data_IF_289451448646
#
_entry.id   IF_289451448646
#
_cell.length_a   1.000
_cell.length_b   1.000
_cell.length_c   1.000
_cell.angle_alpha   90.00
_cell.angle_beta   90.00
_cell.angle_gamma   90.00
#
_symmetry.space_group_name_H-M   'P 1'
#
loop_
_entity.id
_entity.type
_entity.pdbx_description
1 polymer ?
#
# COMPACT_ATOMS: atom_id res chain seq x y z
N UNK A 1 -0.64 -9.66 -42.60
CA UNK A 1 -1.35 -7.94 -42.60
C UNK A 1 -0.39 -7.25 -41.97
N UNK A 2 0.57 -6.93 -41.26
CA UNK A 2 1.28 -6.43 -40.56
C UNK A 2 3.22 -6.74 -40.43
N UNK A 3 3.43 -7.03 -42.07
CA UNK A 3 4.43 -7.30 -42.23
C UNK A 3 5.27 -6.86 -43.01
N UNK A 4 6.37 -5.82 -43.03
CA UNK A 4 7.02 -5.30 -43.50
C UNK A 4 6.87 -5.53 -45.51
N UNK A 5 6.86 -4.50 -46.25
CA UNK A 5 6.75 -4.91 -47.59
C UNK A 5 8.15 -5.20 -47.95
N UNK A 6 8.57 -6.00 -48.49
CA UNK A 6 9.88 -6.25 -49.01
C UNK A 6 10.08 -6.42 -50.29
N UNK A 7 10.59 -5.24 -51.20
CA UNK A 7 10.80 -5.43 -52.60
C UNK A 7 11.98 -6.21 -52.67
N UNK A 8 12.03 -7.24 -53.28
CA UNK A 8 13.29 -8.66 -53.49
C UNK A 8 13.10 -8.72 -55.10
N UNK A 9 14.59 -8.67 -55.73
CA UNK A 9 15.59 -9.10 -57.08
C UNK A 9 14.80 -10.24 -56.92
N UNK A 10 15.37 -10.78 -58.28
CA UNK A 10 15.14 -12.12 -58.94
C UNK A 10 16.13 -13.38 -58.27
N UNK A 11 17.04 -12.81 -57.78
CA UNK A 11 17.71 -13.33 -56.74
C UNK A 11 17.61 -13.43 -55.25
N UNK A 12 16.81 -12.96 -54.87
CA UNK A 12 15.58 -13.14 -53.85
C UNK A 12 16.31 -12.20 -52.78
N UNK A 13 17.53 -11.02 -53.21
CA UNK A 13 17.98 -9.95 -51.80
C UNK A 13 17.04 -8.96 -51.59
N UNK A 14 16.52 -8.52 -50.70
CA UNK A 14 15.71 -7.71 -50.29
C UNK A 14 16.25 -6.01 -50.83
N UNK A 15 15.78 -5.38 -51.92
CA UNK A 15 16.30 -4.10 -52.20
C UNK A 15 16.20 -2.97 -51.72
N UNK A 16 14.79 -2.87 -51.06
CA UNK A 16 13.98 -1.77 -50.28
C UNK A 16 12.83 -2.74 -49.19
N UNK A 17 13.04 -2.27 -48.15
CA UNK A 17 12.33 -2.34 -47.12
C UNK A 17 11.19 -1.41 -46.93
N UNK A 18 9.68 -0.89 -46.85
CA UNK A 18 8.88 0.06 -45.88
C UNK A 18 8.37 -0.60 -44.57
N UNK A 19 8.69 0.28 -43.43
CA UNK A 19 7.52 -0.26 -42.27
C UNK A 19 6.62 0.24 -42.37
N UNK A 20 5.51 -1.25 -41.81
CA UNK A 20 3.94 -1.20 -41.90
C UNK A 20 3.45 0.04 -40.76
N UNK A 21 2.86 1.18 -40.78
CA UNK A 21 2.43 1.92 -39.53
C UNK A 21 1.19 1.00 -39.65
N UNK A 22 0.55 0.70 -38.70
CA UNK A 22 -0.63 0.26 -38.00
C UNK A 22 -1.02 1.41 -37.55
N UNK A 23 -1.97 2.45 -38.16
CA UNK A 23 -3.00 3.73 -37.11
C UNK A 23 -4.32 2.96 -37.05
N UNK A 24 -4.29 3.09 -35.52
CA UNK A 24 -5.90 2.95 -35.34
C UNK A 24 -6.73 4.36 -34.84
N UNK A 25 -7.50 5.18 -35.69
CA UNK A 25 -7.88 6.01 -34.96
C UNK A 25 -9.87 5.83 -34.80
N UNK A 26 -9.94 7.12 -33.95
CA UNK A 26 -11.24 6.38 -33.37
C UNK A 26 -11.67 8.04 -33.65
N UNK A 27 -12.72 8.61 -33.98
CA UNK A 27 -13.25 10.63 -34.03
C UNK A 27 -15.01 10.29 -33.39
N UNK A 28 -15.40 10.68 -32.76
CA UNK A 28 -16.80 10.58 -31.80
C UNK A 28 -17.06 11.84 -31.37
N UNK A 29 -18.48 11.97 -31.09
CA UNK A 29 -18.51 13.37 -30.13
C UNK A 29 -19.57 13.05 -28.99
N UNK A 30 -19.06 13.06 -27.93
CA UNK A 30 -19.54 12.77 -26.90
C UNK A 30 -20.04 14.38 -25.69
N UNK A 31 -21.26 14.13 -25.02
CA UNK A 31 -21.43 15.40 -23.86
C UNK A 31 -21.23 14.66 -22.87
N UNK A 32 -20.56 14.84 -21.94
CA UNK A 32 -20.09 14.04 -20.62
C UNK A 32 -20.40 15.11 -20.01
N UNK A 33 -20.77 14.88 -18.53
CA UNK A 33 -20.60 16.03 -17.28
C UNK A 33 -19.04 16.23 -16.93
N UNK A 34 -18.95 17.29 -16.16
CA UNK A 34 -17.83 17.43 -15.58
C UNK A 34 -16.84 16.36 -14.56
N UNK A 35 -16.27 15.65 -14.63
CA UNK A 35 -15.25 14.79 -13.97
C UNK A 35 -16.29 13.24 -13.76
N UNK A 36 -16.66 13.17 -14.69
CA UNK A 36 -17.25 11.76 -15.53
C UNK A 36 -16.66 10.97 -16.63
N UNK A 37 -16.22 10.14 -16.11
CA UNK A 37 -15.40 9.46 -17.09
C UNK A 37 -15.79 8.48 -18.14
N UNK A 38 -15.39 8.37 -19.23
CA UNK A 38 -16.40 7.74 -20.19
C UNK A 38 -15.90 6.89 -21.21
N UNK A 39 -15.95 6.05 -22.08
CA UNK A 39 -15.46 4.84 -22.77
C UNK A 39 -15.49 5.40 -23.91
N UNK A 40 -14.83 5.89 -24.68
CA UNK A 40 -14.54 6.40 -26.22
C UNK A 40 -14.79 5.30 -27.16
N UNK A 41 -13.77 3.98 -27.26
CA UNK A 41 -14.00 2.77 -26.83
C UNK A 41 -13.35 1.74 -26.69
N UNK A 42 -13.68 0.61 -27.44
CA UNK A 42 -12.80 -0.66 -27.34
C UNK A 42 -12.38 -1.62 -28.02
N UNK A 43 -11.37 -2.29 -28.20
CA UNK A 43 -10.97 -3.18 -28.92
C UNK A 43 -10.90 -4.36 -28.59
N UNK A 44 -11.34 -5.94 -28.74
CA UNK A 44 -11.07 -7.26 -28.09
C UNK A 44 -10.62 -7.90 -29.36
N UNK A 45 -9.53 -8.10 -29.51
CA UNK A 45 -8.95 -9.33 -30.89
C UNK A 45 -8.71 -10.81 -30.32
N UNK A 46 -9.11 -11.83 -30.63
CA UNK A 46 -8.65 -13.30 -30.29
C UNK A 46 -8.23 -13.61 -31.39
N UNK A 47 -7.29 -14.31 -31.60
CA UNK A 47 -6.04 -14.92 -32.60
C UNK A 47 -5.94 -16.48 -32.00
N UNK A 48 -6.66 -17.28 -33.21
CA UNK A 48 -6.42 -18.75 -32.94
C UNK A 48 -5.48 -19.60 -33.60
N UNK A 49 -4.34 -19.62 -33.87
CA UNK A 49 -3.22 -20.47 -34.51
C UNK A 49 -3.49 -21.94 -34.24
N UNK A 50 -3.77 -23.03 -34.63
CA UNK A 50 -3.70 -24.24 -34.61
C UNK A 50 -2.73 -24.92 -35.46
N UNK A 51 -1.52 -25.56 -34.92
CA UNK A 51 -0.89 -26.26 -35.87
C UNK A 51 -1.38 -27.79 -35.46
N UNK A 52 -1.01 -28.58 -36.13
CA UNK A 52 -1.25 -30.04 -36.45
C UNK A 52 0.01 -30.69 -37.27
N UNK A 53 0.94 -31.32 -36.81
CA UNK A 53 1.86 -32.27 -37.02
C UNK A 53 1.09 -33.82 -36.90
N UNK A 54 1.78 -34.32 -38.30
CA UNK A 54 1.38 -35.59 -38.41
C UNK A 54 2.25 -36.76 -39.01
N UNK A 55 2.21 -37.91 -38.49
CA UNK A 55 3.43 -39.03 -39.38
C UNK A 55 2.26 -38.79 -40.72
N UNK A 56 2.79 -39.21 -41.74
CA UNK A 56 1.89 -39.69 -43.02
C UNK A 56 1.34 -41.08 -43.17
N UNK A 57 0.14 -41.47 -43.97
CA UNK A 57 -0.24 -43.03 -43.49
C UNK A 57 -0.98 -43.30 -41.98
N UNK A 58 0.09 -43.50 -40.69
CA UNK A 58 -0.23 -43.37 -39.45
C UNK A 58 -1.12 -42.68 -38.50
N UNK A 59 -0.53 -41.18 -39.00
CA UNK A 59 -1.74 -40.08 -39.00
C UNK A 59 -3.12 -39.78 -38.45
N UNK A 60 -3.67 -40.88 -39.58
CA UNK A 60 -5.00 -41.14 -40.25
C UNK A 60 -5.44 -41.66 -39.69
N UNK A 61 -5.12 -43.43 -38.90
CA UNK A 61 -5.75 -44.21 -38.91
C UNK A 61 -7.01 -43.74 -37.22
N UNK A 62 -7.69 -44.24 -37.23
CA UNK A 62 -8.85 -43.36 -36.62
C UNK A 62 -8.91 -43.80 -34.90
N UNK A 63 -7.81 -45.03 -34.83
CA UNK A 63 -7.76 -45.72 -33.53
C UNK A 63 -6.22 -45.48 -32.96
N UNK A 64 -5.64 -45.29 -33.88
CA UNK A 64 -4.22 -44.73 -32.84
C UNK A 64 -3.45 -43.37 -33.28
N UNK A 65 -4.46 -42.53 -33.94
CA UNK A 65 -3.98 -41.42 -34.91
C UNK A 65 -3.53 -40.50 -33.66
N UNK A 66 -3.80 -40.27 -32.26
CA UNK A 66 -3.35 -40.16 -31.18
C UNK A 66 -2.16 -39.78 -31.00
N UNK A 67 -1.34 -41.24 -30.92
CA UNK A 67 -0.03 -41.90 -31.21
C UNK A 67 0.71 -41.34 -31.78
N UNK A 68 0.51 -40.59 -33.16
CA UNK A 68 1.32 -40.57 -34.38
C UNK A 68 0.95 -39.14 -34.65
N UNK A 69 0.10 -37.92 -34.30
CA UNK A 69 -0.14 -36.87 -34.38
C UNK A 69 -0.14 -35.85 -33.20
N UNK A 70 0.40 -34.45 -33.50
CA UNK A 70 0.86 -33.43 -32.30
C UNK A 70 -0.12 -32.24 -32.51
N UNK A 71 -0.90 -32.08 -32.16
CA UNK A 71 -1.38 -30.50 -31.93
C UNK A 71 -1.14 -29.02 -31.08
N UNK A 72 -0.83 -28.45 -31.51
CA UNK A 72 -0.52 -27.53 -30.58
C UNK A 72 -1.73 -26.15 -30.79
N UNK A 73 -1.80 -25.69 -29.95
CA UNK A 73 -3.07 -24.49 -30.00
C UNK A 73 -2.53 -23.66 -29.53
N UNK A 74 -2.41 -22.21 -30.00
CA UNK A 74 -2.20 -20.67 -29.51
C UNK A 74 -3.05 -19.82 -29.31
N UNK A 75 -3.53 -19.08 -28.32
CA UNK A 75 -4.51 -18.62 -28.06
C UNK A 75 -3.83 -16.95 -27.82
N UNK A 76 -4.08 -15.90 -28.63
CA UNK A 76 -3.50 -14.76 -28.02
C UNK A 76 -5.03 -14.05 -27.78
N UNK A 77 -5.24 -13.73 -26.85
CA UNK A 77 -6.34 -12.20 -26.68
C UNK A 77 -6.00 -10.81 -26.71
N UNK A 78 -6.34 -9.95 -26.97
CA UNK A 78 -5.96 -8.80 -26.81
C UNK A 78 -6.83 -7.54 -26.35
N UNK A 79 -6.70 -7.22 -25.37
CA UNK A 79 -8.01 -5.74 -24.89
C UNK A 79 -7.46 -4.66 -25.17
N UNK A 80 -7.86 -3.57 -25.56
CA UNK A 80 -7.47 -1.95 -25.32
C UNK A 80 -8.96 -1.53 -25.05
N UNK A 81 -8.66 -0.51 -23.60
CA UNK A 81 -10.36 0.09 -24.05
C UNK A 81 -9.40 1.72 -23.70
N UNK A 82 -10.11 2.60 -24.39
CA UNK A 82 -9.74 4.01 -24.67
C UNK A 82 -10.81 4.87 -23.51
N UNK A 83 -10.42 5.55 -22.30
CA UNK A 83 -11.40 6.16 -21.38
C UNK A 83 -10.61 7.31 -21.39
N UNK A 84 -11.60 8.52 -21.16
CA UNK A 84 -11.32 10.13 -21.34
C UNK A 84 -12.40 10.59 -19.68
N UNK A 85 -11.63 11.45 -18.89
CA UNK A 85 -12.61 12.22 -18.29
C UNK A 85 -12.10 13.35 -18.21
N UNK A 86 -13.14 14.03 -18.92
CA UNK A 86 -13.05 15.37 -18.79
C UNK A 86 -13.23 16.45 -17.34
N UNK A 87 -12.11 17.69 -17.47
CA UNK A 87 -12.35 18.49 -16.37
C UNK A 87 -12.31 19.70 -17.12
N UNK A 88 -13.44 20.98 -16.55
CA UNK A 88 -13.39 21.83 -17.01
C UNK A 88 -12.85 23.12 -15.78
N UNK A 89 -11.57 23.56 -16.37
CA UNK A 89 -10.73 24.49 -15.74
C UNK A 89 -11.31 26.09 -15.29
N UNK A 90 -11.65 26.81 -14.38
CA UNK A 90 -12.17 27.73 -13.91
C UNK A 90 -11.39 28.95 -14.91
N UNK A 91 -11.58 29.87 -15.27
CA UNK A 91 -10.85 30.83 -16.21
C UNK A 91 -10.12 32.13 -15.46
N UNK A 92 -9.39 31.69 -13.90
CA UNK A 92 -9.07 32.45 -13.35
C UNK A 92 -7.46 32.04 -13.28
N UNK A 93 -7.10 31.53 -13.77
CA UNK A 93 -5.35 31.02 -13.31
C UNK A 93 -4.85 30.66 -15.38
N UNK A 94 -3.55 32.21 -15.38
CA UNK A 94 -3.19 31.77 -16.68
C UNK A 94 -2.17 30.82 -15.86
N UNK A 95 -1.98 29.60 -17.08
CA UNK A 95 -1.53 28.35 -16.61
C UNK A 95 0.72 28.50 -17.35
N UNK A 96 0.97 28.89 -16.31
CA UNK A 96 2.53 28.98 -16.71
C UNK A 96 3.48 27.63 -16.55
N UNK A 97 3.77 26.90 -17.72
CA UNK A 97 5.06 26.47 -18.19
C UNK A 97 5.39 25.34 -17.50
N UNK A 98 4.78 24.29 -17.41
CA UNK A 98 5.79 23.03 -17.34
C UNK A 98 5.58 21.81 -16.36
N UNK A 99 5.54 22.37 -15.39
CA UNK A 99 4.91 21.92 -13.64
C UNK A 99 3.52 22.08 -13.34
N UNK A 100 2.62 20.87 -13.02
CA UNK A 100 1.45 21.66 -12.40
C UNK A 100 2.21 21.90 -11.33
N UNK A 101 1.43 23.30 -10.99
CA UNK A 101 1.49 23.42 -9.64
C UNK A 101 0.67 22.35 -8.00
N UNK A 102 1.14 23.25 -7.03
CA UNK A 102 0.57 22.10 -5.96
C UNK A 102 -1.02 22.67 -6.22
N UNK A 103 -2.09 22.71 -6.88
CA UNK A 103 -2.75 23.08 -6.93
C UNK A 103 -3.89 21.88 -6.63
N UNK A 104 -5.03 22.46 -5.89
CA UNK A 104 -6.39 21.49 -5.99
C UNK A 104 -7.13 21.03 -7.26
N UNK A 105 -6.53 21.85 -8.56
CA UNK A 105 -7.42 21.49 -10.17
C UNK A 105 -6.97 20.33 -10.66
N UNK A 106 -5.61 20.01 -9.79
CA UNK A 106 -4.93 18.44 -10.62
C UNK A 106 -5.04 17.29 -10.01
N UNK A 107 -6.06 17.43 -8.82
CA UNK A 107 -6.13 16.15 -8.31
C UNK A 107 -7.78 15.99 -8.60
N UNK A 108 -8.22 14.44 -8.66
CA UNK A 108 -9.32 13.90 -9.31
C UNK A 108 -10.03 13.30 -8.25
N UNK A 109 -10.70 14.14 -7.87
CA UNK A 109 -12.08 13.52 -6.34
C UNK A 109 -13.43 13.67 -6.91
N UNK A 110 -14.06 12.46 -6.49
CA UNK A 110 -15.46 12.54 -6.37
C UNK A 110 -16.21 11.26 -7.69
N UNK A 111 -14.78 11.49 -8.67
CA UNK A 111 -14.95 10.59 -9.83
C UNK A 111 -16.20 9.20 -9.09
N UNK A 112 -16.73 8.70 -10.36
CA UNK A 112 -17.88 7.70 -10.11
C UNK A 112 -17.21 6.37 -10.66
N UNK A 113 -16.53 6.48 -11.85
CA UNK A 113 -16.05 5.17 -12.23
C UNK A 113 -14.66 4.74 -11.60
N UNK A 114 -13.97 6.18 -11.24
CA UNK A 114 -12.26 6.15 -11.06
C UNK A 114 -12.16 5.92 -9.56
N UNK A 115 -11.14 5.70 -8.86
CA UNK A 115 -10.72 6.14 -7.60
C UNK A 115 -10.16 7.54 -7.60
N UNK A 116 -10.47 7.49 -6.15
CA UNK A 116 -10.28 9.11 -5.78
C UNK A 116 -8.49 9.11 -5.70
N UNK A 117 -7.61 10.03 -6.11
CA UNK A 117 -6.29 10.37 -5.94
C UNK A 117 -5.66 11.82 -6.18
N UNK A 118 -4.89 11.89 -5.33
CA UNK A 118 -4.56 13.00 -4.57
C UNK A 118 -2.90 13.58 -5.28
N UNK A 119 -2.30 14.11 -5.75
CA UNK A 119 -0.70 14.00 -5.56
C UNK A 119 -0.36 15.04 -4.40
N UNK A 120 0.89 14.07 -4.24
CA UNK A 120 1.51 14.50 -2.94
C UNK A 120 2.18 15.70 -2.80
N UNK A 121 1.90 16.51 -2.34
CA UNK A 121 3.04 18.06 -2.14
C UNK A 121 4.14 18.33 -1.49
N UNK A 122 4.69 19.30 -1.55
CA UNK A 122 6.01 19.95 -0.58
C UNK A 122 5.02 19.59 1.05
N UNK A 123 4.50 20.60 1.02
CA UNK A 123 3.90 20.68 2.56
C UNK A 123 3.33 19.05 2.95
N UNK A 124 3.53 18.15 2.39
CA UNK A 124 3.25 16.18 2.55
C UNK A 124 4.58 15.76 2.89
N UNK A 125 5.42 16.15 2.29
CA UNK A 125 6.78 15.66 2.84
C UNK A 125 7.17 15.95 3.63
N UNK A 126 7.92 15.30 4.10
CA UNK A 126 8.75 15.51 5.74
C UNK A 126 10.40 16.05 5.46
N UNK A 127 11.10 16.82 5.66
CA UNK A 127 12.58 17.13 5.84
C UNK A 127 13.29 16.59 6.02
N UNK A 128 13.89 15.24 5.80
CA UNK A 128 14.64 13.70 6.33
C UNK A 128 16.08 14.23 6.09
N UNK A 129 16.42 15.59 5.75
CA UNK A 129 18.27 15.70 5.47
C UNK A 129 18.90 15.02 6.84
N UNK A 130 18.76 15.14 7.77
CA UNK A 130 19.14 14.49 8.82
C UNK A 130 19.67 13.40 8.84
N UNK A 131 18.74 12.37 8.64
CA UNK A 131 19.14 11.03 7.99
C UNK A 131 19.92 10.67 6.44
N UNK A 132 19.30 11.29 5.80
CA UNK A 132 20.26 11.07 4.36
C UNK A 132 21.83 11.79 4.83
N UNK A 133 22.05 12.37 5.38
CA UNK A 133 23.51 13.32 5.96
C UNK A 133 23.98 12.60 7.00
N UNK A 134 23.57 11.75 7.79
CA UNK A 134 23.96 10.93 8.61
C UNK A 134 25.29 9.94 8.39
N UNK A 135 26.31 10.18 8.78
CA UNK A 135 27.51 9.82 8.40
C UNK A 135 27.91 7.99 8.49
N UNK A 136 26.92 7.49 9.86
CA UNK A 136 26.88 6.28 10.41
C UNK A 136 25.92 5.47 9.64
N UNK A 137 24.76 6.44 9.09
CA UNK A 137 24.01 5.62 8.50
C UNK A 137 24.31 5.42 6.89
N UNK A 138 24.95 6.63 6.00
CA UNK A 138 25.57 6.24 5.13
C UNK A 138 26.63 5.26 4.87
N UNK A 139 27.57 4.84 6.15
CA UNK A 139 28.64 3.72 6.06
C UNK A 139 27.74 2.36 5.77
N UNK A 140 26.62 2.48 6.58
CA UNK A 140 25.70 1.04 6.58
C UNK A 140 25.23 0.54 5.39
N UNK A 141 24.42 1.90 4.57
CA UNK A 141 23.96 1.48 3.20
C UNK A 141 25.33 1.28 2.39
N UNK A 142 25.91 2.00 2.34
CA UNK A 142 27.49 1.63 1.31
C UNK A 142 27.99 0.52 1.43
N UNK A 143 27.71 -0.45 2.47
CA UNK A 143 28.30 -1.58 3.21
C UNK A 143 27.06 -2.68 2.84
N UNK A 144 25.88 -2.35 2.78
CA UNK A 144 25.02 -3.01 2.19
C UNK A 144 25.11 -3.19 0.84
N UNK A 145 24.91 -1.85 0.07
CA UNK A 145 25.11 -2.08 -1.06
C UNK A 145 26.25 -2.67 -1.77
N UNK A 146 27.04 -2.53 -1.56
CA UNK A 146 28.84 -3.79 -1.73
C UNK A 146 28.45 -5.22 -1.47
N UNK A 147 27.61 -5.29 -0.27
CA UNK A 147 27.44 -7.00 0.07
C UNK A 147 26.32 -7.02 -1.30
N UNK A 148 25.22 -6.33 -1.80
CA UNK A 148 24.58 -6.53 -3.04
C UNK A 148 25.32 -7.13 -4.03
N UNK A 149 26.34 -6.48 -4.78
CA UNK A 149 27.12 -6.65 -5.71
C UNK A 149 27.44 -8.18 -5.67
N UNK A 150 27.99 -9.04 -4.49
CA UNK A 150 28.22 -10.64 -4.01
C UNK A 150 26.72 -11.24 -3.96
N UNK A 151 25.69 -11.03 -3.13
CA UNK A 151 25.02 -11.65 -3.25
C UNK A 151 23.51 -10.29 -2.90
N UNK A 152 22.14 -10.87 -3.90
CA UNK A 152 21.45 -10.23 -3.89
C UNK A 152 20.16 -10.71 -2.84
N UNK A 153 20.21 -11.80 -2.98
CA UNK A 153 19.41 -12.52 -1.50
C UNK A 153 19.39 -11.95 -0.38
N UNK A 154 21.15 -11.76 0.04
CA UNK A 154 21.51 -11.36 1.45
C UNK A 154 20.81 -9.86 1.64
N UNK A 155 20.72 -8.96 0.70
CA UNK A 155 20.17 -7.44 0.74
C UNK A 155 18.65 -7.30 0.90
N UNK A 156 18.15 -8.96 0.40
CA UNK A 156 16.32 -8.83 0.39
C UNK A 156 16.09 -9.65 2.07
N UNK A 157 17.09 -9.89 3.45
CA UNK A 157 17.15 -10.16 3.95
C UNK A 157 16.75 -9.27 5.03
N UNK A 158 16.32 -9.18 6.04
CA UNK A 158 16.70 -8.62 7.76
C UNK A 158 17.72 -8.85 8.09
N UNK A 159 18.63 -7.74 8.95
CA UNK A 159 18.27 -5.85 8.70
C UNK A 159 18.68 -5.63 7.24
N UNK A 160 19.21 -6.16 6.15
CA UNK A 160 20.25 -5.48 5.35
C UNK A 160 18.83 -5.17 4.55
N UNK A 161 17.66 -5.53 4.52
CA UNK A 161 17.10 -5.17 3.72
C UNK A 161 16.36 -3.41 4.22
N UNK A 162 16.49 -3.04 4.85
CA UNK A 162 16.21 -1.68 5.98
C UNK A 162 17.65 -0.81 5.38
N UNK A 163 18.27 -1.07 4.74
CA UNK A 163 19.83 -0.29 4.64
C UNK A 163 19.82 -0.39 3.20
N UNK A 164 19.33 -0.99 2.18
CA UNK A 164 19.56 -1.46 0.80
C UNK A 164 19.19 -0.40 0.18
N UNK A 165 19.75 0.61 -0.96
CA UNK A 165 19.74 1.28 -1.80
C UNK A 165 18.58 2.29 -1.09
N UNK A 166 17.54 2.81 -1.79
CA UNK A 166 16.36 4.34 -1.08
C UNK A 166 15.99 3.76 0.42
N UNK A 167 16.17 2.22 0.98
CA UNK A 167 15.64 2.38 2.43
C UNK A 167 15.98 2.91 3.11
N UNK A 168 15.06 3.62 4.18
CA UNK A 168 15.34 3.79 5.89
C UNK A 168 14.80 3.11 6.95
N UNK A 169 15.70 2.70 7.59
CA UNK A 169 15.16 1.76 9.01
C UNK A 169 14.27 2.41 9.45
N UNK A 170 12.99 1.87 9.70
CA UNK A 170 11.85 2.33 10.48
C UNK A 170 11.07 3.17 9.16
N UNK A 171 11.07 3.30 8.03
CA UNK A 171 10.75 4.34 7.18
C UNK A 171 9.27 4.12 7.19
N UNK A 172 8.68 2.55 7.33
CA UNK A 172 6.97 2.94 7.13
C UNK A 172 6.42 3.80 8.01
N UNK A 173 6.94 4.06 9.58
CA UNK A 173 6.21 4.75 10.39
C UNK A 173 6.38 6.18 10.37
N UNK A 174 7.27 6.53 9.01
CA UNK A 174 7.09 7.84 8.55
C UNK A 174 6.56 7.80 7.62
N UNK A 175 5.86 7.27 6.62
CA UNK A 175 4.81 7.09 5.69
C UNK A 175 4.19 6.97 6.00
N UNK A 176 3.42 6.06 7.29
CA UNK A 176 1.75 6.20 8.21
C UNK A 176 1.46 7.52 8.42
N UNK A 177 2.54 8.78 9.02
CA UNK A 177 2.31 9.61 9.70
C UNK A 177 1.89 10.79 8.40
N UNK A 178 3.04 10.40 7.05
CA UNK A 178 2.61 11.38 6.42
C UNK A 178 1.54 11.13 5.13
N UNK A 179 0.41 10.01 5.31
CA UNK A 179 -0.26 9.52 4.75
C UNK A 179 -1.68 10.21 6.08
N UNK A 180 -1.41 10.34 7.01
CA UNK A 180 -2.03 10.82 7.88
C UNK A 180 -2.32 12.38 7.92
N UNK A 181 -1.03 12.96 7.84
CA UNK A 181 -1.39 14.18 7.18
C UNK A 181 -2.07 14.56 5.98
N UNK A 182 -1.91 13.84 4.65
CA UNK A 182 -2.48 14.34 3.59
C UNK A 182 -4.45 13.96 3.78
N UNK A 183 -4.54 12.61 4.45
CA UNK A 183 -6.19 12.45 4.85
C UNK A 183 -6.65 13.83 5.44
N UNK A 184 -5.70 14.45 6.92
CA UNK A 184 -6.55 15.03 7.33
C UNK A 184 -6.02 16.14 7.14
N UNK A 185 -5.68 17.08 6.03
CA UNK A 185 -5.72 18.16 5.19
C UNK A 185 -6.77 18.09 4.34
N UNK A 186 -7.63 17.15 3.80
CA UNK A 186 -8.29 16.91 2.72
C UNK A 186 -9.64 16.21 3.50
N UNK A 187 -9.63 16.35 4.66
CA UNK A 187 -11.15 15.99 5.65
C UNK A 187 -11.96 15.21 5.19
N UNK A 188 -11.25 13.63 4.83
CA UNK A 188 -11.78 12.76 4.38
C UNK A 188 -12.60 12.29 5.33
N UNK A 189 -12.41 11.97 6.67
CA UNK A 189 -12.51 11.55 8.26
C UNK A 189 -14.04 12.66 8.81
N UNK A 190 -14.19 13.64 7.77
CA UNK A 190 -15.85 13.74 7.85
C UNK A 190 -16.75 12.76 7.19
N UNK A 191 -16.45 12.56 6.46
CA UNK A 191 -17.64 11.52 6.09
C UNK A 191 -17.91 10.15 6.86
N UNK A 192 -17.07 9.93 7.94
CA UNK A 192 -17.08 8.40 8.46
C UNK A 192 -17.94 8.41 9.65
N UNK A 193 -19.69 8.06 9.48
CA UNK A 193 -19.90 8.07 10.99
C UNK A 193 -19.41 7.49 12.08
N UNK A 194 -19.43 8.31 13.41
CA UNK A 194 -18.67 7.31 14.65
C UNK A 194 -20.43 6.08 14.80
N UNK A 195 -21.28 6.55 14.56
CA UNK A 195 -22.15 5.08 14.50
C UNK A 195 -21.98 3.81 13.67
N UNK A 196 -21.42 3.96 12.88
CA UNK A 196 -20.79 2.99 11.87
C UNK A 196 -19.90 2.24 12.44
N UNK A 197 -19.21 2.92 13.50
CA UNK A 197 -17.40 2.17 13.79
C UNK A 197 -18.28 1.10 14.66
N UNK A 198 -17.48 -0.23 14.26
CA UNK A 198 -17.35 -1.35 14.88
C UNK A 198 -16.00 -2.06 15.27
N UNK A 199 -16.21 -2.44 16.48
CA UNK A 199 -15.44 -3.85 16.95
C UNK A 199 -15.60 -5.26 17.22
N UNK A 200 -15.33 -6.30 17.35
CA UNK A 200 -15.85 -7.70 17.96
C UNK A 200 -15.76 -7.81 19.20
N UNK A 201 -16.47 -8.68 20.16
CA UNK A 201 -16.08 -9.25 21.20
C UNK A 201 -16.55 -10.82 21.16
N UNK A 202 -15.79 -11.78 21.70
CA UNK A 202 -15.88 -13.00 21.67
C UNK A 202 -17.70 -13.81 22.29
N UNK A 203 -18.63 -14.41 21.43
CA UNK A 203 -19.59 -14.63 21.94
C UNK A 203 -19.34 -15.65 22.80
N UNK A 204 -20.08 -14.94 23.79
CA UNK A 204 -20.23 -16.25 25.19
C UNK A 204 -21.25 -17.09 25.01
N UNK A 205 -22.44 -16.54 24.76
CA UNK A 205 -23.55 -17.24 24.42
C UNK A 205 -23.47 -18.81 23.13
N UNK A 206 -22.95 -18.55 22.24
CA UNK A 206 -22.59 -19.62 21.28
C UNK A 206 -21.45 -20.20 21.79
N UNK A 207 -20.23 -20.24 22.33
CA UNK A 207 -19.15 -20.84 22.95
C UNK A 207 -18.04 -20.46 22.03
N UNK A 208 -18.69 -20.11 20.29
CA UNK A 208 -17.92 -19.76 19.15
C UNK A 208 -18.30 -18.52 18.50
N UNK A 209 -17.40 -17.37 17.73
CA UNK A 209 -17.34 -16.81 16.73
C UNK A 209 -17.48 -15.37 17.81
N UNK A 210 -18.01 -14.59 17.24
CA UNK A 210 -17.50 -13.05 17.73
C UNK A 210 -19.11 -12.54 17.47
N UNK A 211 -19.57 -11.60 18.38
CA UNK A 211 -20.28 -10.27 18.16
C UNK A 211 -20.19 -9.15 17.73
N UNK A 212 -20.54 -8.40 17.08
CA UNK A 212 -20.52 -6.99 16.45
C UNK A 212 -21.01 -6.81 17.33
N UNK A 213 -20.12 -5.11 17.80
CA UNK A 213 -20.47 -3.95 18.57
C UNK A 213 -19.94 -2.82 17.87
N UNK A 214 -21.13 -1.60 18.43
CA UNK A 214 -20.61 -0.47 18.15
C UNK A 214 -20.51 0.59 18.98
N UNK A 215 -19.03 0.98 18.40
CA UNK A 215 -18.59 1.90 18.89
C UNK A 215 -19.04 2.72 19.70
N UNK A 216 -19.70 3.57 19.47
CA UNK A 216 -20.25 4.80 20.24
C UNK A 216 -21.40 4.32 20.85
N UNK A 217 -22.51 3.02 20.87
CA UNK A 217 -23.48 2.28 21.52
C UNK A 217 -22.52 1.90 22.50
N UNK A 218 -21.08 1.25 22.49
CA UNK A 218 -20.23 0.72 24.05
C UNK A 218 -19.80 1.90 24.66
N UNK A 219 -19.36 2.78 23.97
CA UNK A 219 -19.22 4.11 24.71
C UNK A 219 -19.89 4.83 25.45
N UNK A 220 -21.53 5.08 25.32
CA UNK A 220 -22.48 5.20 25.83
C UNK A 220 -23.02 4.86 26.97
N UNK A 221 -22.50 3.56 27.27
CA UNK A 221 -22.66 2.49 27.85
C UNK A 221 -21.47 2.58 29.04
N UNK A 222 -20.57 2.54 28.90
CA UNK A 222 -19.58 1.93 29.30
C UNK A 222 -18.88 3.61 30.28
N UNK A 223 -18.48 4.77 29.44
CA UNK A 223 -17.81 5.83 29.77
C UNK A 223 -18.50 7.00 28.92
N UNK A 224 -19.92 7.56 28.89
CA UNK A 224 -20.30 8.20 27.87
C UNK A 224 -19.52 9.57 27.72
N UNK A 225 -18.87 9.94 28.88
CA UNK A 225 -18.16 11.31 28.60
C UNK A 225 -17.11 11.70 27.78
N UNK A 226 -17.21 10.29 27.13
CA UNK A 226 -15.69 10.20 26.15
C UNK A 226 -16.48 10.80 24.77
N UNK A 227 -17.79 10.81 24.76
CA UNK A 227 -18.52 11.47 23.50
C UNK A 227 -18.94 13.30 23.48
N UNK A 228 -18.06 13.49 24.59
CA UNK A 228 -17.73 15.20 24.74
C UNK A 228 -16.89 15.71 24.55
N UNK A 229 -16.46 16.61 24.31
CA UNK A 229 -14.93 17.48 23.97
C UNK A 229 -13.81 18.07 25.15
N UNK A 230 -14.90 17.51 26.47
CA UNK A 230 -13.88 17.76 27.96
C UNK A 230 -13.14 16.91 27.94
N UNK A 231 -12.04 17.12 28.30
CA UNK A 231 -11.38 15.71 28.47
C UNK A 231 -11.54 15.25 30.05
N UNK A 232 -12.08 13.65 29.87
CA UNK A 232 -12.04 13.06 31.46
C UNK A 232 -11.05 12.15 31.94
N UNK A 233 -11.26 11.85 32.79
CA UNK A 233 -10.25 10.78 33.94
C UNK A 233 -10.26 9.72 33.24
N UNK A 234 -11.31 9.40 32.34
CA UNK A 234 -11.22 7.52 31.83
C UNK A 234 -10.80 7.69 30.72
N UNK A 235 -10.68 6.73 30.04
CA UNK A 235 -10.24 6.09 29.02
C UNK A 235 -10.82 4.74 28.77
N UNK A 236 -11.14 4.57 27.57
CA UNK A 236 -11.67 3.27 26.61
C UNK A 236 -9.95 3.01 25.92
N UNK A 237 -9.75 1.59 26.54
CA UNK A 237 -8.76 1.16 25.41
C UNK A 237 -8.78 -0.25 24.94
N UNK A 238 -9.16 -0.15 23.28
CA UNK A 238 -8.64 -1.35 22.63
C UNK A 238 -7.87 -2.31 22.21
N UNK A 239 -7.17 -2.88 23.23
CA UNK A 239 -5.74 -4.15 22.38
C UNK A 239 -5.89 -4.75 21.24
N UNK A 240 -5.20 -5.09 20.44
CA UNK A 240 -5.38 -5.64 19.54
C UNK A 240 -3.57 -6.12 19.56
N UNK A 241 -3.69 -8.13 19.81
CA UNK A 241 -2.45 -8.49 19.63
C UNK A 241 -2.34 -9.50 18.10
N UNK A 242 -0.99 -9.12 17.76
CA UNK A 242 -0.64 -9.70 16.24
C UNK A 242 -0.44 -11.05 16.47
N UNK A 243 -1.27 -11.60 15.56
CA UNK A 243 -1.57 -13.30 15.86
C UNK A 243 -1.18 -14.06 14.41
N UNK A 244 -0.90 -12.99 13.61
CA UNK A 244 -0.60 -13.86 12.10
C UNK A 244 0.55 -14.17 12.08
N UNK A 245 1.80 -14.21 12.98
CA UNK A 245 2.76 -14.92 12.84
C UNK A 245 2.98 -16.31 13.62
N UNK A 246 1.47 -17.07 14.65
CA UNK A 246 1.69 -17.90 15.04
C UNK A 246 1.35 -18.77 14.45
N UNK A 247 1.84 -20.08 14.89
CA UNK A 247 1.65 -21.52 13.87
C UNK A 247 -0.06 -22.22 14.67
N UNK A 248 -0.44 -21.61 15.72
CA UNK A 248 -1.45 -21.97 16.35
C UNK A 248 -2.35 -22.03 15.95
N UNK A 249 -3.26 -22.64 15.92
CA UNK A 249 -4.48 -23.35 15.00
C UNK A 249 -5.47 -22.10 15.31
N UNK A 250 -5.77 -22.05 16.50
CA UNK A 250 -6.90 -21.10 17.59
C UNK A 250 -6.27 -19.45 17.19
N UNK A 251 -5.38 -19.18 16.81
CA UNK A 251 -4.42 -18.02 16.33
C UNK A 251 -5.24 -17.41 15.63
N UNK A 252 -5.67 -18.23 14.46
CA UNK A 252 -6.66 -17.63 12.93
C UNK A 252 -7.89 -17.19 13.52
N UNK A 253 -8.47 -17.13 14.58
CA UNK A 253 -9.52 -16.78 14.54
C UNK A 253 -9.22 -15.67 16.20
N UNK A 254 -8.54 -15.65 16.54
CA UNK A 254 -8.48 -14.80 17.35
C UNK A 254 -8.27 -12.99 17.22
N UNK A 255 -7.72 -13.03 16.06
CA UNK A 255 -8.10 -11.44 15.04
C UNK A 255 -9.36 -11.44 14.29
N UNK A 256 -9.60 -10.59 14.27
CA UNK A 256 -9.61 -8.73 14.98
C UNK A 256 -10.48 -8.63 16.19
N UNK A 257 -10.27 -9.65 17.67
CA UNK A 257 -10.92 -9.04 18.75
C UNK A 257 -9.98 -8.70 19.37
N UNK A 258 -10.29 -7.52 20.35
CA UNK A 258 -9.63 -6.55 21.01
C UNK A 258 -9.90 -7.27 22.75
N UNK A 259 -9.12 -6.68 23.04
CA UNK A 259 -8.87 -7.07 25.12
C UNK A 259 -9.68 -5.43 24.85
N UNK A 260 -10.37 -5.09 25.79
CA UNK A 260 -10.96 -3.80 25.88
C UNK A 260 -10.87 -4.07 27.04
N UNK A 261 -10.16 -2.24 28.07
CA UNK A 261 -10.26 -2.10 29.02
C UNK A 261 -10.55 -0.55 29.47
N UNK A 262 -11.22 0.04 30.76
CA UNK A 262 -11.37 1.01 31.19
C UNK A 262 -10.12 1.90 31.71
N UNK A 263 -9.43 2.86 31.29
CA UNK A 263 -7.92 2.71 32.26
C UNK A 263 -8.29 4.40 32.99
N UNK A 264 -7.64 4.96 34.00
CA UNK A 264 -7.23 6.46 34.45
C UNK A 264 -6.60 6.94 33.41
N UNK A 265 -6.56 7.93 32.60
CA UNK A 265 -5.84 8.84 32.26
C UNK A 265 -6.56 10.42 32.63
N UNK A 266 -6.19 11.11 33.63
CA UNK A 266 -6.59 12.30 33.73
C UNK A 266 -5.95 13.59 32.64
N UNK A 267 -4.70 13.41 32.41
CA UNK A 267 -4.20 14.18 31.66
C UNK A 267 -3.86 13.66 30.38
N UNK A 268 -3.46 14.99 29.46
CA UNK A 268 -3.08 14.33 27.88
C UNK A 268 -1.75 13.54 28.61
N UNK A 269 -0.81 13.52 28.76
CA UNK A 269 -0.18 13.26 29.40
C UNK A 269 0.48 11.85 29.81
N UNK A 270 -0.40 11.80 30.80
CA UNK A 270 -1.03 10.39 31.44
C UNK A 270 -1.64 9.23 29.78
N UNK A 271 -2.77 9.64 29.28
CA UNK A 271 -2.94 9.56 27.85
C UNK A 271 -1.76 8.92 26.91
N UNK A 272 -0.83 9.84 26.95
CA UNK A 272 0.08 9.79 25.94
C UNK A 272 1.07 8.15 26.56
N UNK A 273 1.56 8.46 27.30
CA UNK A 273 2.16 7.09 28.42
C UNK A 273 1.51 6.03 28.16
N UNK A 274 0.34 5.81 28.53
CA UNK A 274 -0.44 4.84 28.61
C UNK A 274 -0.33 4.12 27.20
N UNK A 275 -1.13 5.14 26.12
CA UNK A 275 -0.88 4.81 24.57
C UNK A 275 0.65 4.17 24.45
N UNK A 276 1.63 4.97 25.20
CA UNK A 276 3.24 4.85 24.77
C UNK A 276 3.07 3.04 25.53
N UNK A 277 2.88 3.09 26.69
CA UNK A 277 3.08 1.43 26.81
C UNK A 277 1.95 0.52 26.41
N UNK A 278 1.07 0.73 25.93
CA UNK A 278 0.15 -0.52 25.35
C UNK A 278 0.36 -0.98 24.07
N UNK A 279 1.59 0.05 23.42
CA UNK A 279 1.84 -0.31 22.13
C UNK A 279 2.96 -0.97 22.32
N UNK A 280 3.66 -1.28 23.35
CA UNK A 280 5.17 -1.44 23.42
C UNK A 280 4.99 -3.73 23.30
N UNK A 281 5.93 -4.02 22.62
CA UNK A 281 5.38 -5.86 22.62
C UNK A 281 5.24 -6.59 24.16
N UNK A 282 4.63 -7.16 24.12
CA UNK A 282 4.67 -8.42 25.33
C UNK A 282 5.46 -8.74 26.05
N UNK A 283 5.49 -9.12 27.18
CA UNK A 283 6.98 -10.18 28.03
C UNK A 283 7.00 -11.32 26.54
N UNK A 284 6.23 -12.25 25.72
CA UNK A 284 7.08 -13.01 24.86
C UNK A 284 7.01 -12.57 23.46
N UNK A 285 7.56 -11.04 23.93
CA UNK A 285 7.68 -10.41 22.42
C UNK A 285 6.91 -10.21 21.06
N UNK A 286 5.73 -10.62 21.94
CA UNK A 286 4.14 -10.62 20.68
C UNK A 286 4.41 -9.05 20.10
N UNK A 287 3.71 -8.59 19.33
CA UNK A 287 3.86 -6.86 19.13
C UNK A 287 1.90 -6.93 19.18
N UNK A 288 1.84 -6.13 19.70
CA UNK A 288 0.18 -5.24 20.45
C UNK A 288 0.24 -3.83 19.45
N UNK A 289 -1.12 -3.52 18.96
CA UNK A 289 -1.74 -2.17 19.01
C UNK A 289 -2.61 -1.94 19.49
N UNK A 290 -2.65 -0.27 20.40
CA UNK A 290 -3.86 0.36 21.31
C UNK A 290 -4.58 1.25 20.89
N UNK A 291 -6.04 1.25 20.28
CA UNK A 291 -7.28 2.43 19.71
C UNK A 291 -6.99 3.15 21.69
N UNK A 292 -6.96 4.52 21.72
CA UNK A 292 -7.25 4.62 23.58
C UNK A 292 -7.92 6.33 23.37
N UNK A 293 -9.52 6.27 23.51
CA UNK A 293 -10.33 6.80 23.15
C UNK A 293 -11.03 7.56 25.12
N UNK A 294 -10.51 8.35 25.15
CA UNK A 294 -10.53 9.71 26.29
C UNK A 294 -11.71 10.68 25.87
N UNK A 295 -11.47 11.22 24.68
CA UNK A 295 -12.63 12.07 24.24
C UNK A 295 -12.98 12.17 22.46
N UNK A 296 -14.36 12.88 22.41
CA UNK A 296 -14.80 13.03 20.69
C UNK A 296 -13.61 13.48 19.92
N UNK A 297 -12.26 14.10 20.39
CA UNK A 297 -11.66 14.15 19.16
C UNK A 297 -10.30 13.02 19.31
N UNK A 298 -10.20 11.92 20.02
CA UNK A 298 -9.84 10.73 20.07
C UNK A 298 -10.35 10.22 18.97
N UNK A 299 -11.80 10.28 18.75
CA UNK A 299 -12.73 9.36 17.98
C UNK A 299 -12.56 10.08 16.79
N UNK A 300 -12.37 11.22 16.58
CA UNK A 300 -11.51 11.47 15.20
C UNK A 300 -10.46 11.40 14.81
N UNK A 301 -9.57 11.04 15.84
CA UNK A 301 -8.16 10.20 15.62
C UNK A 301 -8.72 8.92 14.52
N UNK A 302 -9.20 8.31 15.52
CA UNK A 302 -9.65 7.19 14.96
C UNK A 302 -10.14 6.64 13.61
N UNK A 303 -11.27 7.91 13.60
CA UNK A 303 -11.28 8.11 11.84
C UNK A 303 -10.63 8.10 10.88
N UNK A 304 -9.41 8.91 11.34
CA UNK A 304 -7.94 9.28 10.80
C UNK A 304 -7.43 7.93 10.25
N UNK A 305 -7.03 7.15 11.49
CA UNK A 305 -6.65 5.83 11.72
C UNK A 305 -7.07 4.92 10.54
N UNK A 306 -8.50 4.87 10.53
CA UNK A 306 -9.76 4.03 9.91
C UNK A 306 -9.24 4.03 8.59
N UNK A 307 -9.16 5.43 7.71
CA UNK A 307 -8.39 6.29 6.76
C UNK A 307 -7.18 5.86 6.17
N UNK A 308 -5.79 5.83 7.18
CA UNK A 308 -5.04 5.64 7.11
C UNK A 308 -4.51 4.25 6.29
N UNK A 309 -4.96 3.53 7.16
CA UNK A 309 -5.54 1.79 7.01
C UNK A 309 -5.84 1.62 5.26
N UNK A 310 -6.71 2.26 5.26
CA UNK A 310 -7.31 2.00 3.87
C UNK A 310 -6.93 2.40 2.57
N UNK A 311 -6.16 3.94 2.95
CA UNK A 311 -4.90 4.39 2.10
C UNK A 311 -4.11 3.58 1.45
N UNK A 312 -3.45 2.55 2.51
CA UNK A 312 -2.32 2.25 2.30
C UNK A 312 -2.34 0.65 1.76
N UNK A 313 -4.01 -0.10 2.33
CA UNK A 313 -4.31 -1.25 0.98
C UNK A 313 -4.45 -0.55 0.06
N UNK A 314 -4.80 0.65 -0.37
CA UNK A 314 -5.52 1.04 -1.57
C UNK A 314 -3.86 0.93 -2.44
N UNK A 315 -2.71 1.31 -1.84
CA UNK A 315 -1.69 1.89 -2.67
C UNK A 315 -1.05 0.78 -2.48
N UNK A 316 -1.06 -0.55 -1.92
CA UNK A 316 -0.34 -1.57 -1.70
C UNK A 316 0.86 -1.37 -0.50
N UNK A 317 0.69 -1.92 0.47
CA UNK A 317 1.60 -1.56 1.81
C UNK A 317 3.23 -1.63 1.33
N UNK A 318 3.79 -2.61 0.19
CA UNK A 318 4.71 -2.38 -0.37
C UNK A 318 5.41 -1.07 -0.99
N UNK A 319 4.20 -0.49 -1.58
CA UNK A 319 4.47 0.81 -2.09
C UNK A 319 4.29 2.09 -1.37
N UNK A 320 3.01 1.80 -0.61
CA UNK A 320 2.53 3.42 0.07
C UNK A 320 3.78 3.38 1.63
N UNK A 321 4.34 2.14 1.90
CA UNK A 321 5.06 2.43 3.19
C UNK A 321 6.62 2.81 2.77
N UNK A 322 6.94 3.46 1.77
CA UNK A 322 8.34 3.83 1.52
C UNK A 322 8.68 4.79 1.40
N UNK A 323 9.61 5.88 1.98
CA UNK A 323 9.13 6.54 1.33
C UNK A 323 10.11 7.63 0.13
N UNK A 324 10.65 6.78 -0.62
CA UNK A 324 11.05 6.81 -1.94
C UNK A 324 9.91 6.59 -2.61
N UNK A 325 8.66 6.61 -2.54
CA UNK A 325 7.77 6.31 -3.23
C UNK A 325 6.44 7.56 -2.52
N UNK A 326 6.91 8.49 -1.64
CA UNK A 326 6.29 9.57 -0.42
C UNK A 326 7.06 10.96 -1.02
N UNK A 327 6.71 11.01 -2.65
CA UNK A 327 8.03 11.81 -2.88
C UNK A 327 6.56 13.33 -3.72
N UNK A 328 6.97 14.16 -3.68
CA UNK A 328 6.43 15.32 -4.58
C UNK A 328 5.97 14.92 -5.99
N UNK A 329 4.48 15.02 -6.17
CA UNK A 329 4.24 14.82 -7.81
C UNK A 329 4.04 13.20 -7.40
N UNK A 330 3.73 12.22 -6.73
CA UNK A 330 3.37 10.81 -6.94
C UNK A 330 1.79 11.18 -6.41
N UNK A 331 0.99 10.20 -6.73
CA UNK A 331 -0.45 10.07 -7.06
C UNK A 331 -0.14 9.21 -5.70
N UNK A 332 -1.15 9.25 -4.50
CA UNK A 332 -1.92 8.63 -3.37
C UNK A 332 -3.40 8.23 -3.72
N UNK A 333 -3.50 7.09 -3.89
CA UNK A 333 -4.98 6.91 -3.80
C UNK A 333 -5.33 6.87 -2.79
N UNK A 334 -6.69 7.97 -2.70
CA UNK A 334 -7.51 7.97 -1.27
C UNK A 334 -8.81 7.21 -1.25
N UNK A 335 -9.11 6.81 -0.16
CA UNK A 335 -10.43 5.85 0.19
C UNK A 335 -11.52 6.56 -0.05
N UNK A 336 -12.09 5.89 -0.95
CA UNK A 336 -13.87 6.58 -0.72
C UNK A 336 -14.52 6.05 0.06
N UNK A 337 -15.29 7.10 1.34
CA UNK A 337 -15.96 6.67 2.05
C UNK A 337 -16.91 7.59 2.32
N UNK A 338 -18.34 6.67 3.23
CA UNK A 338 -19.77 7.44 3.30
C UNK A 338 -20.07 7.05 4.49
N UNK A 339 -21.26 8.37 4.64
CA UNK A 339 -21.79 7.80 5.90
C UNK A 339 -22.78 6.79 6.46
N UNK A 340 -22.77 5.67 5.27
CA UNK A 340 -23.39 4.66 5.29
C UNK A 340 -22.59 3.40 5.66
N UNK A 341 -21.20 3.81 5.42
CA UNK A 341 -20.29 2.42 5.56
C UNK A 341 -19.76 2.02 7.10
N UNK A 342 -19.92 0.76 7.11
CA UNK A 342 -19.20 -0.02 8.37
C UNK A 342 -18.03 0.07 8.74
N UNK A 343 -17.50 0.63 9.80
CA UNK A 343 -15.83 0.50 9.75
C UNK A 343 -15.45 -0.36 11.21
N UNK A 344 -14.50 -1.46 10.63
CA UNK A 344 -13.98 -2.23 11.57
C UNK A 344 -12.43 -2.01 12.46
N UNK A 345 -13.04 -1.75 13.23
CA UNK A 345 -11.40 -1.31 14.01
C UNK A 345 -10.66 -2.64 14.16
N UNK A 346 -9.82 -2.70 13.69
CA UNK A 346 -9.06 -4.47 13.76
C UNK A 346 -7.25 -3.57 14.27
N UNK A 347 -6.74 -4.43 14.23
CA UNK A 347 -4.77 -4.18 14.64
C UNK A 347 -4.49 -3.31 13.80
N UNK A 348 -4.85 -3.42 12.52
CA UNK A 348 -4.14 -2.23 11.46
C UNK A 348 -4.66 -1.23 11.46
N UNK A 349 -6.00 -0.37 11.67
CA UNK A 349 -6.42 0.59 12.26
C UNK A 349 -5.76 0.87 13.54
N UNK A 350 -4.93 -0.34 14.89
CA UNK A 350 -4.74 -0.22 16.14
C UNK A 350 -3.42 0.77 15.74
N UNK A 351 -2.79 0.07 14.75
CA UNK A 351 -1.51 0.49 14.59
C UNK A 351 -0.89 2.36 13.90
N UNK A 352 -2.43 1.88 12.77
CA UNK A 352 -2.27 3.28 12.46
C UNK A 352 -2.35 4.39 13.36
N UNK A 353 -3.71 4.43 14.01
CA UNK A 353 -3.79 4.90 15.27
C UNK A 353 -2.84 5.37 16.35
N UNK A 354 -2.02 4.29 16.37
CA UNK A 354 -0.45 4.70 17.21
C UNK A 354 0.22 5.20 16.61
N UNK A 355 0.87 4.94 15.01
CA UNK A 355 1.69 5.78 14.40
C UNK A 355 1.21 7.30 14.17
N UNK A 356 -0.04 7.17 14.09
CA UNK A 356 -0.05 8.89 13.75
C UNK A 356 0.03 9.69 14.92
N UNK A 357 0.00 8.92 16.04
CA UNK A 357 0.08 9.90 17.32
C UNK A 357 1.33 9.69 17.76
N UNK A 358 2.49 9.02 17.56
CA UNK A 358 3.81 8.42 18.42
C UNK A 358 4.93 8.23 17.50
N UNK A 359 4.36 8.44 16.15
CA UNK A 359 5.47 8.27 14.89
C UNK A 359 6.83 8.87 15.79
N UNK A 360 6.96 9.63 16.07
CA UNK A 360 8.43 10.15 16.70
C UNK A 360 9.24 9.00 17.63
N UNK A 361 8.81 8.62 18.40
CA UNK A 361 8.98 7.80 19.51
C UNK A 361 9.12 6.61 18.60
N UNK A 362 8.42 6.16 17.93
CA UNK A 362 8.41 4.71 17.38
C UNK A 362 9.28 4.72 16.27
N UNK A 363 9.06 5.80 15.34
CA UNK A 363 10.64 5.75 14.72
C UNK A 363 12.00 5.71 15.28
N UNK A 364 12.15 6.46 16.05
CA UNK A 364 13.03 6.44 16.88
C UNK A 364 13.57 4.82 17.76
N UNK A 365 12.88 4.20 18.10
CA UNK A 365 12.54 2.70 18.45
C UNK A 365 12.53 1.60 17.07
N UNK A 366 12.12 1.85 16.45
CA UNK A 366 12.58 1.06 14.78
C UNK A 366 13.80 1.10 14.33
N UNK A 367 14.32 2.76 14.28
CA UNK A 367 15.32 2.24 13.78
C UNK A 367 16.80 2.11 14.63
N UNK A 368 16.03 2.10 16.15
CA UNK A 368 17.45 1.85 16.78
C UNK A 368 17.92 -0.05 16.79
N UNK A 369 16.43 -0.44 17.10
CA UNK A 369 16.56 -1.92 16.76
C UNK A 369 16.78 -2.44 15.49
N UNK A 370 16.62 -1.88 14.11
CA UNK A 370 17.41 -2.09 13.02
C UNK A 370 18.65 -1.75 13.17
N UNK A 371 19.49 -0.91 13.63
CA UNK A 371 20.63 -0.24 13.63
C UNK A 371 21.45 -2.01 14.78
N UNK A 372 20.69 -1.56 15.17
CA UNK A 372 21.45 -2.83 16.47
C UNK A 372 21.81 -4.16 15.62
N UNK A 373 20.40 -4.74 15.18
CA UNK A 373 20.12 -5.50 14.14
C UNK A 373 21.36 -6.02 13.81
N UNK A 374 22.08 -5.04 12.05
CA UNK A 374 22.79 -4.92 11.53
C UNK A 374 24.21 -4.62 12.18
N UNK A 375 24.65 -4.00 12.94
CA UNK A 375 25.57 -4.12 13.83
C UNK A 375 26.10 -5.47 14.28
N UNK A 376 24.81 -6.14 14.96
CA UNK A 376 25.37 -7.56 15.85
C UNK A 376 25.59 -8.59 14.75
N UNK A 377 24.96 -8.47 13.47
CA UNK A 377 25.24 -9.56 12.05
C UNK A 377 26.28 -9.03 11.77
N UNK A 378 26.73 -7.81 11.31
CA UNK A 378 28.72 -6.92 11.00
C UNK A 378 29.43 -7.44 11.68
N UNK A 379 28.99 -7.48 13.49
CA UNK A 379 30.10 -7.52 14.15
C UNK A 379 30.81 -9.49 13.81
N UNK A 380 29.54 -10.19 13.47
CA UNK A 380 29.96 -11.51 13.36
C UNK A 380 30.95 -11.97 12.68
N UNK A 381 31.32 -10.81 11.39
CA UNK A 381 32.01 -10.70 10.05
C UNK A 381 31.83 -11.73 9.27
N UNK A 382 31.09 -12.72 9.54
CA UNK A 382 30.79 -13.92 8.29
C UNK A 382 30.46 -13.60 7.52
N UNK A 383 29.82 -12.78 7.16
CA UNK A 383 29.10 -11.56 6.23
C UNK A 383 30.35 -10.92 5.65
N UNK A 384 30.77 -10.54 6.08
CA UNK A 384 31.52 -9.76 5.58
C UNK A 384 33.19 -10.20 5.00
N UNK A 385 32.90 -11.85 5.09
CA UNK A 385 34.31 -12.55 4.07
C UNK A 385 34.14 -12.16 2.71
N UNK A 386 32.49 -12.08 2.65
CA UNK A 386 32.44 -11.98 1.10
C UNK A 386 33.08 -11.00 0.50
N UNK A 387 33.33 -9.73 1.20
CA UNK A 387 33.91 -8.53 0.57
C UNK A 387 35.55 -9.31 0.30
N UNK A 388 35.74 -10.04 0.66
CA UNK A 388 37.51 -10.71 0.43
C UNK A 388 37.69 -11.34 -0.48
N UNK A 389 36.44 -12.27 -1.22
CA UNK A 389 36.90 -13.26 -2.11
C UNK A 389 36.39 -11.84 -3.16
N UNK A 390 37.54 -12.35 -4.55
CA UNK A 390 37.83 -11.14 -5.28
C UNK A 390 36.25 -11.72 -6.67
N UNK A 391 35.81 -10.60 -6.86
CA UNK A 391 34.17 -10.43 -8.29
C UNK A 391 34.87 -11.50 -8.79
N UNK A 392 33.63 -13.04 -9.11
CA UNK A 392 33.86 -13.61 -10.74
C UNK A 392 33.80 -12.60 -11.37
N UNK A 393 34.57 -12.59 -12.33
CA UNK A 393 34.82 -11.67 -13.78
C UNK A 393 33.99 -12.74 -14.94
N UNK A 394 32.74 -12.40 -14.64
CA UNK A 394 32.42 -13.44 -15.43
C UNK A 394 30.98 -12.32 -16.38
N UNK A 395 32.04 -12.14 -17.75
CA UNK A 395 31.03 -11.24 -18.96
C UNK A 395 29.86 -11.08 -19.18
#
# INVERSE_FOLDING_TARGET
>A
PDADVNVRSSNGTIMASSPTISNRSVRTYVRVANNTPFIIGGLIAKDKQMSKDRVPALGSLPVIKRLFQSKKTNTVKREVIIVLTPFVLPEENSIAKSTPMDEDAFDSFDNQLFRDAYRIRGEDTFDLNYLYENKQLQRMKDLTDQLAQRNLNLVSQYPYKNFYGDAIPGEEILCYRQIYEVLKRRGVQKKISAKKIIFFEPDSNIGSGNRVLFLEEYIKKNVPEILSKQSQPKAIALSFKMNRLSEKADSIFSEPVPTISIINCPTKDSWSKALWEMNQPTKSGQQRFTVLLRNSDDIERLKHAILTKKAINLNTEDFALRLSNFSRGRLLLIPRVTEKDIELVDIDVARAFFYSEMYYQAQQVAMEKDINAFQKITKEKRHLDLLKTPLSKNN
#
